data_IF_194178428530
#
_entry.id   IF_194178428530
#
_cell.length_a   1.000
_cell.length_b   1.000
_cell.length_c   1.000
_cell.angle_alpha   90.00
_cell.angle_beta   90.00
_cell.angle_gamma   90.00
#
_symmetry.space_group_name_H-M   'P 1'
#
loop_
_entity.id
_entity.type
_entity.pdbx_description
1 polymer ?
#
# COMPACT_ATOMS: atom_id res chain seq x y z
N UNK A 1 -45.94 9.89 -30.68
CA UNK A 1 -44.52 9.37 -31.00
C UNK A 1 -43.60 9.30 -29.86
N UNK A 2 -43.14 8.51 -29.88
CA UNK A 2 -42.30 8.12 -29.12
C UNK A 2 -41.19 9.32 -28.26
N UNK A 3 -41.65 9.31 -26.80
CA UNK A 3 -40.54 9.73 -25.67
C UNK A 3 -39.50 9.06 -25.19
N UNK A 4 -38.66 8.81 -25.69
CA UNK A 4 -37.16 8.43 -25.13
C UNK A 4 -36.44 8.73 -24.30
N UNK A 5 -36.52 8.62 -23.19
CA UNK A 5 -35.90 8.54 -21.55
C UNK A 5 -34.76 7.67 -21.59
N UNK A 6 -33.35 8.04 -21.80
CA UNK A 6 -32.57 7.33 -21.65
C UNK A 6 -32.34 7.45 -20.05
N UNK A 7 -32.60 6.53 -19.43
CA UNK A 7 -32.28 6.04 -18.08
C UNK A 7 -31.16 6.29 -18.18
N UNK A 8 -30.19 6.82 -17.26
CA UNK A 8 -29.17 6.57 -16.84
C UNK A 8 -29.09 5.75 -15.98
N UNK A 9 -28.75 4.76 -15.90
CA UNK A 9 -28.38 3.37 -15.32
C UNK A 9 -26.81 3.67 -14.69
N UNK A 10 -27.72 4.11 -13.24
CA UNK A 10 -26.45 4.40 -11.96
C UNK A 10 -25.86 2.91 -12.24
N UNK A 11 -24.43 2.52 -12.43
CA UNK A 11 -23.27 1.49 -12.09
C UNK A 11 -23.30 1.72 -11.12
N UNK A 12 -24.02 0.34 -10.14
CA UNK A 12 -24.09 0.00 -9.21
C UNK A 12 -22.84 -0.94 -9.15
N UNK A 13 -21.79 0.20 -8.19
CA UNK A 13 -20.17 -0.94 -8.52
C UNK A 13 -20.79 -2.33 -7.23
N UNK A 14 -20.64 -3.13 -8.12
CA UNK A 14 -20.64 -4.62 -7.74
C UNK A 14 -19.34 -4.30 -6.42
N UNK A 15 -19.32 -5.52 -5.27
CA UNK A 15 -18.55 -5.76 -4.58
C UNK A 15 -17.88 -7.16 -5.38
N UNK A 16 -16.30 -6.63 -6.25
CA UNK A 16 -15.96 -7.25 -6.92
C UNK A 16 -14.49 -7.32 -6.59
N UNK A 17 -14.02 -8.44 -5.95
CA UNK A 17 -12.62 -8.81 -5.52
C UNK A 17 -12.03 -8.55 -6.76
N UNK A 18 -10.71 -7.47 -6.58
CA UNK A 18 -9.47 -7.19 -7.78
C UNK A 18 -8.74 -7.70 -7.37
N UNK A 19 -7.89 -8.18 -6.00
CA UNK A 19 -6.59 -9.43 -5.94
C UNK A 19 -7.03 -10.33 -4.79
N UNK A 20 -6.63 -11.21 -4.92
CA UNK A 20 -7.01 -12.41 -3.76
C UNK A 20 -5.43 -13.08 -4.05
N UNK A 21 -4.32 -13.05 -3.14
CA UNK A 21 -3.28 -13.62 -2.75
C UNK A 21 -3.33 -14.52 -1.57
N UNK A 22 -4.92 -15.01 -1.40
CA UNK A 22 -4.81 -16.16 -0.35
C UNK A 22 -5.93 -15.56 0.23
N UNK A 23 -6.62 -16.60 1.30
CA UNK A 23 -7.81 -16.45 2.47
C UNK A 23 -7.91 -15.02 2.74
N UNK A 24 -6.65 -14.88 3.57
CA UNK A 24 -6.59 -13.38 4.17
C UNK A 24 -5.98 -12.02 3.82
N UNK A 25 -5.55 -12.37 2.11
CA UNK A 25 -5.02 -11.67 1.72
C UNK A 25 -6.15 -10.64 -0.01
N UNK A 26 -7.24 -10.32 0.10
CA UNK A 26 -7.64 -9.69 -0.87
C UNK A 26 -8.14 -8.05 -0.74
N UNK A 27 -8.33 -7.64 -1.68
CA UNK A 27 -8.54 -6.26 -2.11
C UNK A 27 -9.75 -5.96 -2.69
N UNK A 28 -10.72 -5.04 -2.51
CA UNK A 28 -12.38 -5.30 -3.38
C UNK A 28 -12.47 -4.19 -3.85
N UNK A 29 -12.66 -3.86 -4.71
CA UNK A 29 -12.74 -2.47 -5.87
C UNK A 29 -12.37 -1.49 -5.53
N UNK A 30 -13.50 -1.39 -3.99
CA UNK A 30 -13.55 0.09 -2.86
C UNK A 30 -11.83 0.37 -2.67
N UNK A 31 -11.51 -0.43 -2.14
CA UNK A 31 -10.01 -0.54 -1.48
C UNK A 31 -8.71 -0.05 -2.83
N UNK A 32 -8.75 -0.71 -3.59
CA UNK A 32 -7.98 -0.21 -4.58
C UNK A 32 -8.69 1.34 -5.24
N UNK A 33 -9.37 1.52 -5.54
CA UNK A 33 -10.32 2.89 -5.56
C UNK A 33 -9.76 3.92 -4.27
N UNK A 34 -9.21 3.51 -2.64
CA UNK A 34 -8.95 4.58 -2.12
C UNK A 34 -7.70 4.93 -2.09
N UNK A 35 -6.61 4.14 -3.39
CA UNK A 35 -5.80 4.95 -3.63
C UNK A 35 -6.03 6.56 -4.52
N UNK A 36 -6.64 6.21 -4.71
CA UNK A 36 -6.86 7.49 -5.57
C UNK A 36 -6.66 9.51 -5.06
N UNK A 37 -6.18 10.38 -5.55
CA UNK A 37 -6.40 11.37 -5.22
C UNK A 37 -7.06 12.03 -4.27
N UNK A 38 -6.48 12.64 -3.34
CA UNK A 38 -6.87 13.65 -2.13
C UNK A 38 -8.50 12.04 -1.60
N UNK A 39 -7.57 10.90 -1.49
CA UNK A 39 -8.86 10.00 -0.30
C UNK A 39 -7.54 9.24 0.30
N UNK A 40 -7.89 8.81 1.59
CA UNK A 40 -6.90 7.89 2.33
C UNK A 40 -7.01 6.82 1.77
N UNK A 41 -5.78 6.13 1.86
CA UNK A 41 -5.47 4.78 1.29
C UNK A 41 -5.55 3.40 2.49
N UNK A 42 -7.18 2.27 2.50
CA UNK A 42 -7.12 1.99 2.57
C UNK A 42 -5.79 0.94 3.78
N UNK A 43 -5.87 0.40 4.57
CA UNK A 43 -4.91 -0.60 5.22
C UNK A 43 -4.53 -1.68 4.72
N UNK A 44 -5.81 -2.01 4.23
CA UNK A 44 -5.53 -3.42 3.26
C UNK A 44 -4.78 -3.34 2.10
N UNK A 45 -4.67 -2.17 1.53
CA UNK A 45 -4.14 -1.98 0.31
C UNK A 45 -2.60 -1.96 0.64
N UNK A 46 -2.16 -1.52 1.55
CA UNK A 46 -0.80 -1.33 2.45
C UNK A 46 -0.69 -3.18 2.66
N UNK A 47 -1.37 -3.77 3.85
CA UNK A 47 -1.77 -4.97 3.77
C UNK A 47 -0.83 -6.02 3.11
N UNK A 48 -1.26 -6.16 1.51
CA UNK A 48 -1.61 -6.57 0.56
C UNK A 48 -0.43 -6.69 -0.38
N UNK A 49 0.44 -4.88 0.02
CA UNK A 49 1.25 -4.40 -0.56
C UNK A 49 2.32 -5.01 -0.73
N UNK A 50 2.61 -5.67 0.86
CA UNK A 50 4.46 -6.17 1.14
C UNK A 50 4.30 -7.80 0.94
N UNK A 51 2.89 -8.07 -0.25
CA UNK A 51 3.61 -9.27 -0.46
C UNK A 51 3.70 -9.82 -1.77
N UNK A 52 3.72 -9.14 -2.92
CA UNK A 52 4.56 -9.22 -4.14
C UNK A 52 6.02 -8.51 -3.79
N UNK A 53 5.94 -7.51 -2.90
CA UNK A 53 7.56 -7.19 -2.78
C UNK A 53 8.49 -8.66 -1.53
N UNK A 54 7.64 -9.15 -0.92
CA UNK A 54 8.64 -10.43 -0.31
C UNK A 54 8.68 -11.40 -1.03
N UNK A 55 7.56 -11.51 -2.28
CA UNK A 55 7.71 -12.54 -3.75
C UNK A 55 9.02 -12.23 -4.74
N UNK A 56 8.96 -10.85 -4.63
CA UNK A 56 9.77 -10.34 -5.60
C UNK A 56 11.05 -10.41 -5.52
N UNK A 57 11.75 -9.84 -3.99
CA UNK A 57 12.68 -10.31 -3.12
C UNK A 57 12.86 -11.73 -2.94
N UNK A 58 12.27 -12.54 -2.79
CA UNK A 58 12.43 -14.71 -2.86
C UNK A 58 13.18 -14.44 -4.22
N UNK A 59 12.37 -14.32 -5.11
CA UNK A 59 12.63 -14.47 -6.49
C UNK A 59 13.87 -13.96 -7.30
N UNK A 60 14.13 -12.77 -7.07
CA UNK A 60 15.14 -11.77 -7.57
C UNK A 60 16.76 -12.13 -6.70
N UNK A 61 16.75 -12.84 -5.11
CA UNK A 61 17.84 -12.97 -4.43
C UNK A 61 17.98 -14.25 -4.23
N UNK A 62 19.74 -14.27 -4.48
CA UNK A 62 19.67 -15.82 -4.05
C UNK A 62 19.77 -15.59 -2.49
N UNK A 63 19.57 -14.51 -1.64
CA UNK A 63 19.76 -14.12 -0.16
C UNK A 63 18.69 -13.38 0.03
N UNK A 64 17.28 -13.32 0.66
CA UNK A 64 16.60 -12.21 0.81
C UNK A 64 17.00 -11.24 1.59
N UNK A 65 17.64 -10.39 1.63
CA UNK A 65 17.95 -8.54 2.28
C UNK A 65 16.81 -8.24 2.52
N UNK A 66 15.55 -8.58 2.03
CA UNK A 66 14.09 -7.53 2.79
C UNK A 66 12.91 -8.21 3.12
N UNK A 67 12.54 -7.88 4.54
CA UNK A 67 11.41 -8.55 4.63
C UNK A 67 9.99 -7.71 5.21
N UNK A 68 9.23 -7.81 4.61
CA UNK A 68 7.96 -6.61 4.76
C UNK A 68 6.58 -7.81 5.08
N UNK A 69 6.62 -6.92 6.83
CA UNK A 69 5.53 -7.53 7.30
C UNK A 69 4.39 -6.68 7.30
N UNK A 70 3.22 -7.66 7.53
CA UNK A 70 2.04 -7.11 6.89
C UNK A 70 0.91 -8.27 7.69
N UNK A 71 -0.72 -7.60 6.94
CA UNK A 71 -1.91 -8.70 7.31
C UNK A 71 -2.10 -8.22 8.91
N UNK A 72 -3.49 -7.63 8.64
CA UNK A 72 -4.25 -7.10 10.18
C UNK A 72 -3.65 -6.67 11.56
N UNK A 73 -1.93 -6.77 11.04
CA UNK A 73 -1.31 -5.99 12.24
C UNK A 73 -1.34 -4.64 12.50
N UNK A 74 -1.70 -3.97 11.45
CA UNK A 74 -2.43 -2.40 11.58
C UNK A 74 -3.23 -1.52 12.24
N UNK A 75 -4.12 -2.92 12.01
CA UNK A 75 -5.29 -2.19 13.21
C UNK A 75 -4.89 -2.66 14.87
N UNK A 76 -4.12 -3.76 14.96
CA UNK A 76 -3.80 -4.50 16.09
C UNK A 76 -2.95 -2.76 16.83
N UNK A 77 -1.91 -2.57 16.00
CA UNK A 77 -1.34 -1.19 16.35
C UNK A 77 -1.54 -0.50 16.57
N UNK A 78 -2.77 -0.06 15.93
CA UNK A 78 -3.71 1.32 16.19
C UNK A 78 -4.26 1.26 17.65
N UNK A 79 -5.13 0.08 17.82
CA UNK A 79 -5.44 -0.30 19.59
C UNK A 79 -4.14 -0.10 20.43
N UNK A 80 -3.25 -0.36 20.11
CA UNK A 80 -1.62 -0.75 21.13
C UNK A 80 -1.51 0.87 21.43
N UNK A 81 -1.36 1.95 20.34
CA UNK A 81 -1.45 3.01 20.67
C UNK A 81 -2.14 4.08 21.19
N UNK A 82 -3.64 3.72 21.06
CA UNK A 82 -4.85 4.35 21.46
C UNK A 82 -5.14 4.14 23.08
N UNK A 83 -4.00 3.11 23.53
CA UNK A 83 -4.36 2.52 25.04
C UNK A 83 -3.15 2.69 25.51
N UNK A 84 -1.97 3.98 25.97
CA UNK A 84 -1.06 3.20 26.64
C UNK A 84 -0.82 3.03 28.10
N UNK A 85 -2.02 3.40 28.54
CA UNK A 85 -2.04 3.69 30.12
C UNK A 85 -2.46 2.46 31.14
N UNK A 86 -3.15 1.26 30.49
CA UNK A 86 -3.31 0.15 31.16
C UNK A 86 -2.77 -1.14 30.78
N UNK A 87 -1.20 -0.84 31.32
CA UNK A 87 -0.27 -2.17 31.48
C UNK A 87 -1.15 -2.83 32.73
N UNK A 88 -1.77 -3.55 32.57
CA UNK A 88 -2.13 -5.20 33.31
C UNK A 88 -1.30 -6.44 32.71
N UNK A 89 -1.20 -7.44 33.59
CA UNK A 89 -0.02 -8.23 32.80
C UNK A 89 -0.61 -9.13 31.88
N UNK A 90 -2.01 -8.90 31.43
CA UNK A 90 -2.69 -10.04 30.64
C UNK A 90 -3.19 -9.14 29.53
N UNK A 91 -2.36 -7.99 29.03
CA UNK A 91 -2.03 -7.49 27.48
C UNK A 91 -3.03 -8.15 26.41
N UNK A 92 -4.01 -8.28 26.16
CA UNK A 92 -4.60 -9.40 24.77
C UNK A 92 -3.81 -8.69 23.30
N UNK A 93 -3.45 -7.22 23.77
CA UNK A 93 -3.37 -6.60 22.61
C UNK A 93 -2.05 -7.32 21.75
N UNK A 94 -0.24 -7.41 22.84
CA UNK A 94 0.66 -7.76 22.34
C UNK A 94 0.53 -9.17 21.38
N UNK A 95 -0.38 -9.88 22.32
CA UNK A 95 -0.55 -11.83 22.48
C UNK A 95 -1.21 -11.72 21.04
N UNK A 96 -2.27 -11.03 20.34
CA UNK A 96 -2.90 -10.64 19.46
C UNK A 96 -1.90 -10.09 18.14
N UNK A 97 -1.15 -9.43 18.43
CA UNK A 97 -0.44 -8.79 17.73
C UNK A 97 0.84 -10.06 17.17
N UNK A 98 1.25 -10.67 18.12
CA UNK A 98 2.24 -11.78 17.69
C UNK A 98 1.60 -12.90 17.04
N UNK A 99 0.07 -13.31 17.18
CA UNK A 99 -0.66 -14.22 16.35
C UNK A 99 -0.77 -13.63 14.99
N UNK A 100 -0.65 -12.90 14.56
CA UNK A 100 -1.00 -11.94 13.70
C UNK A 100 -0.05 -12.05 12.71
N UNK A 101 1.43 -12.03 13.49
CA UNK A 101 2.73 -12.22 12.78
C UNK A 101 2.97 -13.72 12.54
N UNK A 102 2.72 -14.93 13.67
CA UNK A 102 2.83 -15.96 13.57
C UNK A 102 1.72 -16.52 12.03
N UNK A 103 0.42 -16.23 12.50
CA UNK A 103 -0.41 -15.94 11.09
C UNK A 103 0.74 -16.26 9.85
N UNK A 104 0.80 -14.88 9.90
CA UNK A 104 1.57 -14.00 8.71
C UNK A 104 2.53 -15.12 7.58
N UNK A 105 3.85 -15.28 8.96
CA UNK A 105 4.89 -16.41 8.87
C UNK A 105 4.62 -17.32 8.37
N UNK A 106 3.21 -18.20 9.16
CA UNK A 106 3.15 -19.26 8.96
C UNK A 106 2.61 -19.81 7.61
N UNK A 107 1.64 -18.86 7.33
CA UNK A 107 1.02 -18.59 5.54
C UNK A 107 1.65 -18.68 4.85
N UNK A 108 2.87 -17.04 4.75
CA UNK A 108 3.58 -16.65 3.94
C UNK A 108 5.82 -17.16 3.66
N UNK A 109 5.57 -17.88 5.03
CA UNK A 109 6.77 -18.01 5.07
C UNK A 109 8.01 -18.18 4.33
N UNK A 110 7.60 -18.92 3.32
CA UNK A 110 8.45 -19.44 1.94
C UNK A 110 8.95 -18.03 1.31
N UNK A 111 7.97 -16.87 1.47
CA UNK A 111 8.71 -15.55 1.21
C UNK A 111 9.22 -14.65 2.11
N UNK A 112 9.47 -15.12 3.32
CA UNK A 112 9.74 -14.26 4.23
C UNK A 112 11.43 -15.07 5.02
N UNK A 113 11.79 -13.26 5.25
CA UNK A 113 13.49 -14.18 6.14
C UNK A 113 13.60 -13.24 7.18
N UNK A 114 13.43 -14.11 8.46
CA UNK A 114 13.16 -13.16 9.10
C UNK A 114 14.71 -12.74 10.24
N UNK A 115 15.84 -13.31 9.29
CA UNK A 115 16.84 -12.97 9.47
C UNK A 115 17.38 -11.44 8.08
N UNK A 116 16.54 -11.04 7.92
CA UNK A 116 16.84 -10.26 6.91
C UNK A 116 17.49 -8.80 7.08
N UNK A 117 18.05 -7.95 6.61
CA UNK A 117 19.25 -6.95 6.98
C UNK A 117 18.57 -5.61 6.51
N UNK A 118 17.11 -5.90 6.41
CA UNK A 118 15.70 -4.88 6.64
C UNK A 118 14.24 -5.53 7.28
N UNK A 119 14.08 -5.09 7.80
CA UNK A 119 12.50 -5.67 8.48
C UNK A 119 11.51 -4.15 8.41
N UNK A 120 10.91 -4.39 7.24
CA UNK A 120 9.61 -2.83 7.23
C UNK A 120 8.33 -3.63 7.57
N UNK A 121 7.99 -2.40 8.31
CA UNK A 121 6.66 -2.55 8.83
C UNK A 121 6.26 -1.48 9.08
N UNK A 122 4.72 -1.19 7.73
CA UNK A 122 3.63 -0.52 8.15
C UNK A 122 3.10 -0.23 8.91
N UNK A 123 2.79 1.02 9.72
CA UNK A 123 1.88 1.25 11.03
C UNK A 123 1.21 2.33 10.18
N UNK A 124 0.08 2.41 10.90
CA UNK A 124 -1.12 3.21 11.07
C UNK A 124 -1.55 4.09 12.36
N UNK A 125 -1.04 5.30 12.20
CA UNK A 125 -1.79 6.77 12.74
C UNK A 125 -2.89 7.64 12.91
N UNK A 126 -3.80 7.83 13.63
CA UNK A 126 -4.64 8.63 12.78
C UNK A 126 -4.87 8.63 11.46
N UNK A 127 -5.42 7.88 10.48
CA UNK A 127 -5.40 7.39 9.50
C UNK A 127 -4.47 7.94 8.31
N UNK A 128 -2.70 8.51 9.12
CA UNK A 128 -1.72 8.31 8.40
C UNK A 128 -0.96 7.46 9.04
N UNK A 129 -0.59 6.78 7.02
CA UNK A 129 0.57 5.50 6.75
C UNK A 129 1.76 6.29 6.87
N UNK A 130 2.50 5.43 7.91
CA UNK A 130 3.83 5.55 7.76
C UNK A 130 4.59 3.96 7.79
N UNK A 131 5.75 3.89 7.44
CA UNK A 131 6.41 2.77 7.58
C UNK A 131 7.99 2.84 8.66
N UNK A 132 8.11 2.04 9.06
CA UNK A 132 9.03 1.55 10.25
C UNK A 132 9.98 0.88 9.84
N UNK A 133 11.56 0.57 9.51
CA UNK A 133 12.14 -0.61 8.70
C UNK A 133 13.18 -0.24 9.90
N UNK A 134 13.44 -1.66 10.23
CA UNK A 134 14.42 -2.14 11.50
C UNK A 134 15.66 -2.42 10.38
N UNK A 135 16.88 -1.77 10.66
CA UNK A 135 17.87 -1.70 9.70
C UNK A 135 18.50 -1.92 9.93
N UNK A 136 19.25 -3.20 10.15
CA UNK A 136 20.31 -4.03 10.74
C UNK A 136 21.83 -3.64 10.09
N UNK A 137 21.90 -2.92 9.15
CA UNK A 137 23.51 -2.55 8.35
C UNK A 137 23.41 -1.35 9.21
N UNK A 138 22.92 -0.30 9.40
CA UNK A 138 22.92 0.99 10.27
C UNK A 138 23.00 0.88 11.64
N UNK A 139 22.30 -0.19 12.14
CA UNK A 139 21.50 -0.26 13.16
C UNK A 139 20.89 0.76 13.88
N UNK A 140 19.77 1.25 13.16
CA UNK A 140 18.85 2.08 13.18
C UNK A 140 17.10 1.52 13.38
N UNK A 141 16.42 2.29 13.25
CA UNK A 141 14.97 1.95 13.45
C UNK A 141 14.77 3.38 12.31
N UNK A 142 15.09 3.37 11.20
CA UNK A 142 14.23 3.94 9.61
C UNK A 142 12.96 4.64 9.97
N UNK A 143 12.77 5.37 10.46
CA UNK A 143 11.14 6.13 9.98
C UNK A 143 11.13 6.81 8.30
N UNK A 144 9.97 5.86 7.89
CA UNK A 144 9.89 6.45 6.67
C UNK A 144 8.20 7.06 6.58
N UNK A 145 8.47 8.05 6.55
CA UNK A 145 7.10 9.44 6.64
C UNK A 145 7.31 10.27 5.28
N UNK A 146 6.48 11.01 4.93
CA UNK A 146 5.91 11.90 3.87
C UNK A 146 5.59 13.10 4.43
N UNK A 147 5.63 13.11 5.97
CA UNK A 147 5.56 14.39 7.27
C UNK A 147 6.88 14.88 7.00
N UNK A 148 7.13 16.53 7.59
CA UNK A 148 8.13 17.16 8.21
C UNK A 148 7.42 17.54 9.73
N UNK A 149 8.08 16.65 10.80
CA UNK A 149 7.42 17.19 11.96
C UNK A 149 8.56 17.76 12.47
N UNK A 150 8.22 19.35 13.11
CA UNK A 150 9.37 20.14 13.92
C UNK A 150 9.86 19.76 14.89
N UNK A 151 9.27 18.23 15.59
CA UNK A 151 9.95 17.68 16.47
C UNK A 151 10.02 15.90 16.22
N UNK A 152 10.45 15.33 15.19
CA UNK A 152 9.91 14.18 14.48
C UNK A 152 10.42 13.02 15.77
N UNK A 153 11.65 13.33 16.63
CA UNK A 153 11.94 12.44 17.99
C UNK A 153 10.21 12.42 19.04
N UNK A 154 9.27 13.54 18.55
CA UNK A 154 8.08 13.67 19.60
C UNK A 154 6.84 13.26 18.93
N UNK A 155 7.12 13.07 17.90
CA UNK A 155 6.16 12.62 16.75
C UNK A 155 5.12 11.36 17.54
N UNK A 156 3.87 11.31 16.84
CA UNK A 156 3.15 9.89 17.26
C UNK A 156 3.57 9.20 16.51
N UNK A 157 4.32 9.36 15.37
CA UNK A 157 4.93 8.35 14.58
C UNK A 157 6.23 7.65 15.26
N UNK A 158 6.49 8.30 15.64
CA UNK A 158 8.01 8.00 16.15
C UNK A 158 7.89 6.75 17.84
N UNK A 159 6.47 8.08 18.58
CA UNK A 159 5.92 6.62 20.01
C UNK A 159 5.78 5.49 19.25
N UNK A 160 4.96 5.37 17.93
CA UNK A 160 4.72 4.18 17.15
C UNK A 160 5.44 3.40 16.99
N UNK A 161 7.14 3.93 16.49
CA UNK A 161 8.19 3.12 15.84
C UNK A 161 8.69 2.60 17.03
N UNK A 162 8.45 3.29 18.26
CA UNK A 162 9.34 2.59 19.93
C UNK A 162 8.48 1.64 20.38
N UNK A 163 7.31 1.64 20.02
CA UNK A 163 6.14 0.35 20.59
C UNK A 163 6.54 -0.67 19.42
N UNK A 164 6.40 -0.39 17.83
CA UNK A 164 6.16 -1.48 17.43
C UNK A 164 7.78 -2.21 17.20
N UNK A 165 9.01 -1.21 17.21
CA UNK A 165 10.62 -2.21 17.39
C UNK A 165 10.64 -3.21 19.11
N UNK A 166 9.92 -2.29 19.87
CA UNK A 166 9.87 -3.52 21.18
C UNK A 166 9.31 -4.79 21.00
N UNK A 167 8.14 -4.85 20.16
CA UNK A 167 6.72 -5.89 19.94
C UNK A 167 7.95 -6.64 18.91
N UNK A 168 8.70 -6.49 18.59
CA UNK A 168 9.24 -6.67 17.14
C UNK A 168 10.69 -7.44 17.69
N UNK A 169 11.24 -6.93 18.56
CA UNK A 169 12.35 -8.02 19.52
C UNK A 169 11.88 -8.92 20.48
N UNK A 170 10.79 -8.45 20.90
CA UNK A 170 10.17 -9.89 21.60
C UNK A 170 10.34 -10.37 20.82
N UNK A 171 9.37 -10.65 19.60
CA UNK A 171 8.44 -11.72 18.34
C UNK A 171 10.13 -12.46 17.98
N UNK A 172 10.96 -11.52 17.60
CA UNK A 172 12.68 -11.93 16.78
C UNK A 172 12.65 -13.38 18.00
N UNK A 173 12.85 -12.48 19.14
CA UNK A 173 13.78 -13.28 20.09
C UNK A 173 12.37 -14.90 20.78
N UNK A 174 11.38 -14.65 20.53
CA UNK A 174 9.97 -15.65 20.45
C UNK A 174 10.61 -17.13 19.30
N UNK A 175 10.69 -16.49 18.43
CA UNK A 175 11.44 -17.48 17.37
C UNK A 175 12.84 -17.47 17.09
N UNK A 176 13.30 -17.23 18.10
CA UNK A 176 15.40 -17.96 18.33
C UNK A 176 15.69 -17.34 17.19
N UNK A 177 15.60 -15.98 17.00
CA UNK A 177 16.62 -15.01 16.08
C UNK A 177 17.04 -14.14 17.07
N UNK A 178 18.40 -14.41 16.79
CA UNK A 178 19.73 -14.03 18.11
C UNK A 178 19.92 -12.51 18.30
N UNK A 179 19.54 -12.12 16.95
CA UNK A 179 19.37 -10.47 16.68
C UNK A 179 18.44 -9.63 17.11
N UNK A 180 17.65 -10.29 17.53
CA UNK A 180 15.95 -9.66 18.45
C UNK A 180 16.56 -8.58 19.29
N UNK A 181 17.01 -9.03 19.89
CA UNK A 181 17.76 -8.57 21.50
C UNK A 181 18.34 -7.26 21.36
N UNK A 182 18.76 -6.99 20.46
CA UNK A 182 20.28 -5.81 19.68
C UNK A 182 18.92 -4.54 19.76
N UNK A 183 17.85 -5.17 19.12
CA UNK A 183 17.01 -3.87 17.69
C UNK A 183 16.20 -3.30 19.19
N UNK A 184 16.06 -3.04 20.34
CA UNK A 184 15.64 -2.08 21.00
C UNK A 184 16.98 -0.79 21.97
N UNK A 185 17.77 -1.00 21.21
CA UNK A 185 18.78 -0.21 21.55
C UNK A 185 19.63 0.48 20.02
N UNK A 186 18.20 0.40 19.00
CA UNK A 186 19.16 1.24 17.86
C UNK A 186 18.21 2.40 18.06
N UNK A 187 19.19 3.69 17.95
CA UNK A 187 18.55 4.74 17.76
C UNK A 187 17.16 4.93 16.64
N UNK A 188 16.12 5.41 16.89
CA UNK A 188 15.13 5.73 15.92
C UNK A 188 15.39 7.03 15.04
N UNK A 189 15.62 6.92 13.59
CA UNK A 189 16.15 7.98 12.86
C UNK A 189 14.76 8.36 11.46
N UNK A 190 14.18 9.65 12.05
CA UNK A 190 13.57 10.02 10.93
C UNK A 190 13.73 10.30 9.48
N UNK A 191 13.75 9.78 8.28
CA UNK A 191 14.67 10.02 7.11
C UNK A 191 13.69 11.04 6.48
N UNK A 192 14.83 11.28 5.83
CA UNK A 192 14.39 12.95 5.73
C UNK A 192 14.87 12.84 4.07
N UNK A 193 13.27 12.71 3.38
CA UNK A 193 13.30 12.95 2.15
C UNK A 193 12.85 14.18 1.28
N UNK A 194 13.29 14.81 -0.08
CA UNK A 194 12.90 15.78 -0.53
C UNK A 194 11.75 16.07 -0.47
N UNK A 195 10.79 15.45 -0.98
CA UNK A 195 9.24 15.38 -1.08
C UNK A 195 8.30 15.85 0.12
N UNK A 196 8.98 15.55 1.25
CA UNK A 196 8.85 15.15 2.82
C UNK A 196 8.22 17.09 2.98
N UNK A 197 6.67 17.15 3.59
CA UNK A 197 6.24 18.47 3.82
C UNK A 197 5.70 18.71 5.16
N UNK A 198 6.21 20.32 5.51
CA UNK A 198 5.37 20.92 6.69
C UNK A 198 3.98 20.74 6.71
N UNK A 199 3.24 20.92 5.60
CA UNK A 199 2.14 20.53 5.68
C UNK A 199 1.58 19.18 5.42
N UNK A 200 0.93 18.22 6.48
CA UNK A 200 0.86 17.09 6.26
C UNK A 200 -0.09 16.56 5.20
N UNK A 201 0.14 15.42 4.06
CA UNK A 201 -0.46 14.95 3.61
C UNK A 201 -1.18 13.75 3.61
N UNK A 202 -1.96 13.53 4.39
CA UNK A 202 -2.45 12.19 5.16
C UNK A 202 -3.28 11.35 3.83
N UNK A 203 -3.92 12.29 3.16
CA UNK A 203 -4.65 11.63 1.86
C UNK A 203 -3.44 10.39 1.09
N UNK A 204 -2.61 11.36 1.36
CA UNK A 204 -1.59 10.68 -0.19
C UNK A 204 -0.48 9.26 0.81
N UNK A 205 -0.38 9.50 1.97
CA UNK A 205 0.42 8.86 2.68
C UNK A 205 0.72 7.27 2.41
N UNK A 206 -0.02 6.93 2.02
CA UNK A 206 0.26 5.14 1.80
C UNK A 206 0.50 5.28 0.43
N UNK A 207 0.64 5.91 -0.35
CA UNK A 207 1.54 6.02 -1.71
C UNK A 207 3.08 6.41 -1.87
N UNK A 208 3.23 7.28 -0.85
CA UNK A 208 4.66 7.70 0.14
C UNK A 208 5.05 6.38 0.18
N UNK A 209 4.35 5.71 1.38
CA UNK A 209 4.89 4.51 2.12
C UNK A 209 5.38 3.47 1.16
N UNK A 210 4.24 3.02 -0.07
CA UNK A 210 4.22 2.08 -1.04
C UNK A 210 5.72 2.53 -1.84
N UNK A 211 5.63 3.62 -2.26
CA UNK A 211 7.07 3.58 -3.06
C UNK A 211 8.45 3.53 -1.65
N UNK A 212 8.46 4.26 -0.63
CA UNK A 212 9.34 4.00 0.67
C UNK A 212 9.74 2.67 0.53
N UNK A 213 8.22 1.67 0.84
CA UNK A 213 9.13 0.43 0.94
C UNK A 213 9.53 -0.20 -0.49
N UNK A 214 9.28 0.20 -1.65
CA UNK A 214 9.68 -0.52 -2.95
C UNK A 214 11.03 0.31 -3.33
N UNK A 215 11.66 1.15 -2.46
CA UNK A 215 12.86 1.71 -2.99
C UNK A 215 14.13 2.17 -2.15
N UNK A 216 13.74 1.88 -0.71
CA UNK A 216 14.93 2.01 0.24
C UNK A 216 15.51 1.04 0.55
N UNK A 217 16.56 1.70 0.62
CA UNK A 217 18.20 0.37 0.66
C UNK A 217 18.53 0.60 1.95
N UNK A 218 18.13 1.47 3.08
CA UNK A 218 18.93 1.97 4.50
C UNK A 218 19.72 3.27 4.08
N UNK A 219 19.22 4.34 3.15
CA UNK A 219 19.77 5.57 2.52
C UNK A 219 18.55 6.16 2.08
N UNK A 220 18.48 7.61 2.23
CA UNK A 220 17.34 8.60 1.55
C UNK A 220 18.16 8.17 0.01
N UNK A 221 16.75 8.76 -0.63
CA UNK A 221 16.63 8.48 -1.90
C UNK A 221 15.90 9.73 -2.71
N UNK A 222 16.04 10.10 -4.06
CA UNK A 222 15.50 10.64 -4.81
C UNK A 222 14.17 9.91 -6.13
N UNK A 223 12.86 10.85 -5.95
CA UNK A 223 12.09 10.43 -6.50
C UNK A 223 11.50 11.32 -7.40
N UNK A 224 11.36 11.60 -9.18
CA UNK A 224 11.13 12.71 -9.51
C UNK A 224 9.49 12.91 -9.65
N UNK A 225 8.89 11.82 -9.77
CA UNK A 225 7.77 11.80 -9.40
C UNK A 225 6.44 12.12 -7.98
N UNK A 226 7.43 11.73 -7.00
CA UNK A 226 6.90 11.67 -5.75
C UNK A 226 6.78 13.28 -5.09
N UNK A 227 7.47 14.19 -5.56
CA UNK A 227 7.21 15.84 -5.55
C UNK A 227 6.04 16.31 -6.25
N UNK A 228 5.86 15.76 -7.55
CA UNK A 228 4.52 15.97 -8.71
C UNK A 228 3.67 15.71 -7.78
N UNK A 229 2.08 16.62 -7.99
CA UNK A 229 0.98 15.99 -7.80
C UNK A 229 0.15 15.54 -8.92
N UNK A 230 1.26 15.94 -10.57
CA UNK A 230 0.10 14.85 -11.29
C UNK A 230 0.92 13.74 -11.63
N UNK A 231 2.52 13.80 -11.38
CA UNK A 231 2.88 12.60 -11.73
C UNK A 231 2.76 11.77 -10.38
N UNK A 232 2.11 11.78 -8.98
CA UNK A 232 1.54 11.14 -8.01
C UNK A 232 0.41 10.82 -8.81
N UNK A 233 -0.58 11.26 -9.63
CA UNK A 233 -1.96 10.29 -9.88
C UNK A 233 -1.25 9.21 -11.05
N UNK A 234 0.33 9.37 -12.00
CA UNK A 234 0.35 8.13 -12.42
C UNK A 234 0.92 6.94 -12.14
N UNK A 235 1.56 7.76 -10.59
CA UNK A 235 2.21 6.67 -9.53
C UNK A 235 1.10 5.71 -8.77
N UNK A 236 0.12 6.25 -8.58
CA UNK A 236 -1.35 5.43 -8.43
C UNK A 236 -1.84 4.79 -9.23
N UNK A 237 -1.89 4.64 -10.11
CA UNK A 237 -2.12 3.96 -11.57
C UNK A 237 -1.12 3.20 -11.44
N UNK A 238 0.18 2.61 -11.86
CA UNK A 238 0.98 2.04 -11.60
C UNK A 238 1.28 1.17 -10.60
N UNK A 239 1.42 1.47 -8.94
CA UNK A 239 0.78 0.67 -7.73
C UNK A 239 -0.27 -0.08 -7.73
N UNK A 240 -1.43 0.48 -8.25
CA UNK A 240 -2.79 -0.25 -8.13
C UNK A 240 -2.65 -1.29 -9.08
N UNK A 241 -1.74 -1.02 -10.82
CA UNK A 241 -1.78 -2.54 -11.79
C UNK A 241 -0.95 -3.07 -11.17
N UNK A 242 0.40 -2.63 -10.36
CA UNK A 242 1.32 -3.80 -9.58
C UNK A 242 0.79 -4.58 -8.83
N UNK A 243 -0.43 -4.13 -7.84
CA UNK A 243 -0.59 -4.59 -7.01
C UNK A 243 -2.75 -6.20 -7.79
N UNK A 244 -2.81 -5.29 -8.79
CA UNK A 244 -3.72 -6.56 -9.39
C UNK A 244 -3.29 -7.35 -10.48
N UNK A 245 -2.26 -6.66 -10.70
CA UNK A 245 -1.15 -7.37 -12.11
C UNK A 245 0.06 -8.72 -11.64
N UNK A 246 0.22 -8.88 -10.11
CA UNK A 246 1.23 -9.33 -9.71
C UNK A 246 1.21 -11.27 -9.86
N UNK A 247 1.65 -11.82 -9.92
CA UNK A 247 1.70 -12.79 -10.42
C UNK A 247 0.81 -14.05 -9.43
N UNK A 248 1.09 -13.65 -8.05
CA UNK A 248 0.63 -14.46 -7.18
C UNK A 248 -1.09 -14.14 -6.78
N UNK A 249 -1.37 -12.99 -8.04
CA UNK A 249 -2.99 -12.67 -7.54
C UNK A 249 -3.59 -13.78 -8.64
N UNK A 250 -4.71 -14.84 -7.41
CA UNK A 250 -5.22 -15.74 -8.19
C UNK A 250 -6.44 -15.51 -9.34
N UNK A 251 -6.79 -13.99 -9.23
CA UNK A 251 -7.93 -13.45 -10.06
C UNK A 251 -7.57 -12.89 -11.28
N UNK A 252 -6.19 -12.53 -11.50
CA UNK A 252 -5.42 -11.50 -12.41
C UNK A 252 -5.85 -12.21 -13.61
N UNK A 253 -6.22 -13.76 -13.83
CA UNK A 253 -6.68 -13.73 -15.56
C UNK A 253 -7.93 -13.48 -15.94
N UNK A 254 -8.86 -13.16 -14.90
CA UNK A 254 -10.11 -12.96 -14.86
C UNK A 254 -10.36 -11.38 -14.77
N UNK A 255 -9.52 -10.62 -14.04
CA UNK A 255 -9.14 -9.21 -14.55
C UNK A 255 -9.04 -8.90 -15.74
N UNK A 256 -7.65 -9.79 -16.50
CA UNK A 256 -7.46 -9.29 -17.66
C UNK A 256 -8.43 -9.58 -18.71
N UNK A 257 -8.77 -10.82 -18.62
CA UNK A 257 -10.35 -10.89 -19.50
C UNK A 257 -11.08 -9.76 -19.26
N UNK A 258 -11.73 -8.90 -18.05
CA UNK A 258 -12.31 -7.94 -17.97
C UNK A 258 -11.83 -6.98 -18.40
N UNK A 259 -10.52 -6.52 -18.58
CA UNK A 259 -9.82 -5.22 -19.15
C UNK A 259 -10.01 -5.61 -20.57
N UNK A 260 -9.42 -6.41 -21.24
CA UNK A 260 -9.73 -6.86 -22.60
C UNK A 260 -11.12 -6.71 -23.23
N UNK A 261 -12.27 -7.09 -22.62
CA UNK A 261 -13.30 -7.01 -22.86
C UNK A 261 -13.92 -5.57 -22.74
N UNK A 262 -13.47 -4.68 -22.13
CA UNK A 262 -13.69 -3.14 -21.82
C UNK A 262 -12.75 -2.47 -22.56
N UNK A 263 -11.90 -2.49 -23.09
CA UNK A 263 -10.93 -1.76 -24.48
C UNK A 263 -11.48 -2.24 -25.60
N UNK A 264 -11.85 -3.57 -26.14
CA UNK A 264 -12.47 -3.81 -27.38
C UNK A 264 -13.84 -2.90 -27.21
N UNK A 265 -15.25 -2.92 -26.07
CA UNK A 265 -16.03 -2.25 -26.13
C UNK A 265 -15.63 -0.68 -26.17
N UNK A 266 -14.39 0.11 -25.69
CA UNK A 266 -14.56 1.23 -25.77
C UNK A 266 -14.12 1.75 -27.40
N UNK A 267 -13.25 0.72 -28.25
CA UNK A 267 -12.74 0.69 -29.86
C UNK A 267 -14.52 0.84 -30.47
N UNK A 268 -15.20 -0.32 -30.20
CA UNK A 268 -16.53 -0.22 -30.93
C UNK A 268 -17.04 0.64 -30.86
N UNK A 269 -17.12 1.93 -29.47
CA UNK A 269 -17.93 2.71 -29.31
C UNK A 269 -17.60 4.17 -29.31
N UNK A 270 -16.31 4.02 -29.98
CA UNK A 270 -15.31 5.12 -30.76
C UNK A 270 -15.46 5.13 -32.32
N UNK A 271 -15.42 3.96 -33.00
CA UNK A 271 -16.04 3.71 -34.06
C UNK A 271 -17.32 4.64 -34.60
N UNK A 272 -18.36 4.07 -33.83
CA UNK A 272 -19.55 4.20 -33.62
C UNK A 272 -20.05 6.07 -33.52
N UNK A 273 -19.15 6.21 -32.55
CA UNK A 273 -18.97 7.75 -32.52
C UNK A 273 -18.19 8.39 -33.72
N UNK A 274 -17.64 7.89 -34.61
CA UNK A 274 -17.14 8.49 -35.61
C UNK A 274 -17.43 8.53 -36.89
N UNK A 275 -18.10 7.37 -36.45
CA UNK A 275 -19.12 6.81 -37.92
C UNK A 275 -20.43 8.13 -37.77
N UNK A 276 -20.79 8.39 -36.56
CA UNK A 276 -21.70 9.19 -36.62
C UNK A 276 -21.35 10.62 -36.77
N UNK A 277 -20.35 11.39 -36.10
CA UNK A 277 -19.95 12.24 -36.47
C UNK A 277 -20.14 12.60 -38.01
N UNK A 278 -19.42 12.09 -38.62
CA UNK A 278 -19.27 11.94 -39.86
C UNK A 278 -20.60 12.20 -40.61
N UNK A 279 -21.57 11.53 -40.70
CA UNK A 279 -22.67 11.89 -41.01
C UNK A 279 -23.53 12.67 -40.29
N UNK A 280 -23.33 13.38 -39.38
CA UNK A 280 -23.51 14.69 -38.66
C UNK A 280 -23.17 16.42 -39.80
N UNK A 281 -21.47 16.08 -39.94
CA UNK A 281 -20.93 16.37 -40.85
C UNK A 281 -21.62 17.14 -42.00
N UNK A 282 -21.77 15.42 -43.01
CA UNK A 282 -22.30 15.44 -44.57
C UNK A 282 -23.40 15.87 -44.38
N UNK A 283 -24.54 15.61 -43.01
CA UNK A 283 -26.02 16.20 -43.25
C UNK A 283 -25.86 18.16 -43.01
N UNK A 284 -24.33 18.84 -42.07
CA UNK A 284 -24.58 19.98 -42.06
C UNK A 284 -23.90 20.68 -43.69
N UNK A 285 -23.09 20.25 -43.96
CA UNK A 285 -23.03 20.83 -45.27
C UNK A 285 -23.82 20.51 -46.25
N UNK A 286 -25.14 19.76 -46.53
CA UNK A 286 -26.17 20.08 -47.21
C UNK A 286 -27.01 20.38 -46.89
N UNK A 287 -26.93 21.13 -45.55
CA UNK A 287 -28.01 22.30 -45.08
C UNK A 287 -27.16 24.08 -45.59
N UNK A 288 -26.09 24.05 -45.78
CA UNK A 288 -25.62 25.66 -45.77
C UNK A 288 -25.63 25.63 -47.44
N UNK A 289 -25.20 24.72 -48.14
CA UNK A 289 -25.86 24.38 -49.72
C UNK A 289 -26.75 24.90 -50.31
N UNK A 290 -28.07 24.89 -49.78
CA UNK A 290 -29.29 25.64 -50.50
C UNK A 290 -29.32 26.95 -49.48
#
# INVERSE_FOLDING_TARGET
>A
MLRTTASLTTVTCRKEDLVDYGPNARLQRNDVLSMLPNKFTSSSVIECWVMPLNRIESEENEIQRMTFFGLHHTEVLTRLMETPTQCTPNDNNYDMLYKQWDNYVNEYGSTINLDAKFIFIPIMVDNHIACVCVNFESRTADILDNQSHNDPLNSDICQASKIIVSAMSDYLEYKGIGKGCEITGFPHRPIKFEWTRSRPNHEESGIFTMVHMLIYEGQPFVHDDLGSKINRRYLVLQLAAALILADMNNIRAKVMQDVTLCVSRKDSILVTLKAKRKVVQILAKSRSSK
#
